data_IF_534781130543
#
_entry.id   IF_534781130543
#
_cell.length_a   1.000
_cell.length_b   1.000
_cell.length_c   1.000
_cell.angle_alpha   90.00
_cell.angle_beta   90.00
_cell.angle_gamma   90.00
#
_symmetry.space_group_name_H-M   'P 1'
#
loop_
_entity.id
_entity.type
_entity.pdbx_description
1 polymer ?
#
# COMPACT_ATOMS: atom_id res chain seq x y z
N UNK A 1 -12.94 -8.91 3.76
CA UNK A 1 -14.35 -7.86 4.15
C UNK A 1 -13.60 -6.77 4.66
N UNK A 2 -13.65 -5.26 4.03
CA UNK A 2 -13.82 -3.84 4.58
C UNK A 2 -15.36 -3.51 4.84
N UNK A 3 -15.08 -3.05 6.11
CA UNK A 3 -16.73 -2.55 6.60
C UNK A 3 -16.14 -0.80 6.55
N UNK A 4 -17.35 0.08 6.87
CA UNK A 4 -17.01 1.45 6.90
C UNK A 4 -18.27 1.61 8.37
N UNK A 5 -17.38 2.13 9.44
CA UNK A 5 -18.10 3.08 10.45
C UNK A 5 -18.84 4.21 9.73
N UNK A 6 -20.22 4.29 10.44
CA UNK A 6 -21.34 5.09 10.28
C UNK A 6 -21.56 5.91 11.89
N UNK A 7 -21.62 7.22 11.59
CA UNK A 7 -22.22 8.11 13.11
C UNK A 7 -22.94 7.23 13.92
N UNK A 8 -23.82 6.50 13.68
CA UNK A 8 -24.27 5.62 15.10
C UNK A 8 -23.04 4.16 15.91
N UNK A 9 -21.75 4.73 15.07
CA UNK A 9 -20.78 3.33 15.66
C UNK A 9 -21.19 2.17 15.01
N UNK A 10 -22.05 1.99 14.19
CA UNK A 10 -22.01 0.68 13.36
C UNK A 10 -21.25 0.81 12.33
N UNK A 11 -21.11 -0.86 11.91
CA UNK A 11 -20.14 -1.08 10.89
C UNK A 11 -20.99 -1.85 9.54
N UNK A 12 -21.26 -1.25 8.83
CA UNK A 12 -21.61 -1.48 6.89
C UNK A 12 -20.52 -2.14 6.70
N UNK A 13 -21.33 -2.95 6.06
CA UNK A 13 -20.01 -3.91 4.63
C UNK A 13 -20.19 -2.73 3.49
N UNK A 14 -18.90 -2.80 2.70
CA UNK A 14 -18.74 -1.99 2.21
C UNK A 14 -18.03 -2.90 0.98
N UNK A 15 -17.12 -3.98 1.31
CA UNK A 15 -16.77 -4.93 0.28
C UNK A 15 -16.69 -6.32 0.92
N UNK A 16 -16.64 -7.14 0.34
CA UNK A 16 -16.53 -8.74 0.96
C UNK A 16 -15.77 -9.62 -0.90
N UNK A 17 -15.44 -9.45 -1.80
CA UNK A 17 -15.11 -9.86 -2.97
C UNK A 17 -13.88 -10.11 -3.10
N UNK A 18 -12.78 -9.64 -2.34
CA UNK A 18 -11.45 -9.35 -2.32
C UNK A 18 -10.87 -10.81 -1.64
N UNK A 19 -10.18 -11.51 -2.21
CA UNK A 19 -8.84 -12.51 -1.58
C UNK A 19 -7.48 -11.87 -0.47
N UNK A 20 -7.96 -12.30 0.75
CA UNK A 20 -6.90 -11.73 1.77
C UNK A 20 -6.47 -10.03 1.30
N UNK A 21 -7.40 -9.59 1.51
CA UNK A 21 -7.61 -8.28 2.16
C UNK A 21 -6.51 -8.09 2.76
N UNK A 22 -5.24 -6.64 2.81
CA UNK A 22 -4.23 -6.30 3.10
C UNK A 22 -4.37 -4.93 3.17
N UNK A 23 -3.37 -4.24 2.70
CA UNK A 23 -3.22 -3.26 2.77
C UNK A 23 -3.65 -1.72 2.13
N UNK A 24 -4.40 -0.88 2.62
CA UNK A 24 -5.25 -0.09 2.52
C UNK A 24 -5.22 1.62 2.66
N UNK A 25 -5.22 2.60 1.74
CA UNK A 25 -5.23 3.67 1.72
C UNK A 25 -6.39 5.07 1.09
N UNK A 26 -6.11 5.96 1.27
CA UNK A 26 -7.14 6.82 0.44
C UNK A 26 -6.37 7.70 -0.40
N UNK A 27 -6.36 8.16 -1.48
CA UNK A 27 -6.05 9.08 -2.58
C UNK A 27 -5.83 10.45 -1.50
N UNK A 28 -4.89 10.89 -2.00
CA UNK A 28 -4.24 12.03 -0.81
C UNK A 28 -5.76 12.98 -1.20
N UNK A 29 -6.70 13.33 -2.20
CA UNK A 29 -7.77 14.32 -2.05
C UNK A 29 -9.09 13.31 -1.99
N UNK A 30 -9.26 11.99 -0.67
CA UNK A 30 -9.82 11.50 -0.38
C UNK A 30 -10.90 10.68 -1.39
N UNK A 31 -10.63 11.19 -2.72
CA UNK A 31 -11.98 10.70 -3.87
C UNK A 31 -11.66 9.09 -4.24
N UNK A 32 -10.67 8.31 -3.70
CA UNK A 32 -10.18 7.17 -4.17
C UNK A 32 -9.63 6.38 -2.64
N UNK A 33 -10.34 5.31 -3.11
CA UNK A 33 -9.41 3.93 -2.16
C UNK A 33 -8.62 3.00 -2.80
N UNK A 34 -7.57 2.29 -2.50
CA UNK A 34 -6.33 1.84 -2.78
C UNK A 34 -6.51 0.45 -1.80
N UNK A 35 -6.30 -0.61 -2.40
CA UNK A 35 -6.42 -1.73 -1.45
C UNK A 35 -5.94 -3.15 -2.37
N UNK A 36 -5.14 -3.22 -1.29
CA UNK A 36 -4.60 -4.79 -1.75
C UNK A 36 -5.25 -5.98 -1.80
N UNK A 37 -5.18 -6.89 -2.64
CA UNK A 37 -5.75 -8.04 -3.09
C UNK A 37 -4.67 -9.11 -2.78
N UNK A 38 -3.52 -9.43 -1.83
CA UNK A 38 -2.90 -10.13 -1.36
C UNK A 38 -3.10 -11.52 -2.16
N UNK A 39 -3.85 -12.31 -2.29
CA UNK A 39 -4.03 -13.48 -3.10
C UNK A 39 -4.10 -13.77 -4.82
N UNK A 40 -4.32 -12.45 -5.24
CA UNK A 40 -4.45 -12.37 -6.32
C UNK A 40 -3.48 -12.80 -6.77
N UNK A 41 -3.38 -13.32 -8.42
CA UNK A 41 -2.53 -13.97 -8.85
C UNK A 41 -1.94 -13.31 -10.57
N UNK A 42 -1.31 -12.64 -10.31
CA UNK A 42 -0.38 -12.08 -9.35
C UNK A 42 -1.03 -10.64 -8.32
N UNK A 43 -0.33 -10.48 -7.39
CA UNK A 43 -0.42 -9.61 -6.15
C UNK A 43 -0.73 -8.24 -7.04
N UNK A 44 -1.99 -7.66 -6.23
CA UNK A 44 -2.26 -6.94 -7.18
C UNK A 44 -3.08 -5.50 -6.16
N UNK A 45 -2.90 -4.05 -6.33
CA UNK A 45 -3.66 -3.09 -6.00
C UNK A 45 -5.08 -2.41 -6.69
N UNK A 46 -6.01 -2.54 -6.46
CA UNK A 46 -7.35 -2.43 -7.01
C UNK A 46 -7.19 -0.67 -6.26
N UNK A 47 -7.67 -0.12 -7.00
CA UNK A 47 -8.28 1.47 -7.00
C UNK A 47 -9.81 1.30 -7.41
N UNK A 48 -10.36 2.07 -6.31
CA UNK A 48 -12.48 2.70 -6.31
C UNK A 48 -12.72 3.93 -5.99
N UNK A 49 -13.30 4.57 -6.62
CA UNK A 49 -13.73 5.74 -6.60
C UNK A 49 -14.37 5.84 -5.18
N UNK A 50 -14.19 6.81 -4.58
CA UNK A 50 -15.37 6.90 -3.29
C UNK A 50 -16.43 7.84 -3.43
N UNK A 51 -17.92 7.47 -3.31
CA UNK A 51 -18.73 8.29 -3.46
C UNK A 51 -19.35 9.05 -2.21
N UNK A 52 -19.66 10.28 -2.79
CA UNK A 52 -20.17 11.01 -1.62
C UNK A 52 -20.97 10.67 -0.26
N UNK A 53 -20.98 8.85 -0.55
CA UNK A 53 -22.11 8.45 0.70
C UNK A 53 -21.07 6.75 1.26
N UNK A 54 -19.58 6.95 0.72
CA UNK A 54 -18.44 5.90 0.91
C UNK A 54 -19.02 4.52 0.66
N UNK A 55 -19.63 4.79 -0.45
CA UNK A 55 -19.66 3.17 -1.22
C UNK A 55 -18.39 3.28 -2.31
N UNK A 56 -18.06 2.31 -2.59
CA UNK A 56 -17.20 2.03 -3.59
C UNK A 56 -17.77 1.64 -4.81
N UNK A 57 -16.96 2.41 -6.35
CA UNK A 57 -17.76 2.37 -7.75
C UNK A 57 -16.17 2.05 -8.44
N UNK A 58 -16.42 1.39 -9.87
CA UNK A 58 -15.24 1.86 -10.90
C UNK A 58 -13.94 1.71 -10.18
N UNK A 59 -14.25 0.11 -10.01
CA UNK A 59 -12.90 -1.06 -9.57
C UNK A 59 -12.19 -0.27 -10.86
N UNK A 60 -10.87 -0.46 -10.34
CA UNK A 60 -9.90 -0.53 -11.84
C UNK A 60 -8.44 -1.25 -11.10
N UNK A 61 -7.59 -1.11 -12.05
CA UNK A 61 -6.61 -1.94 -11.72
C UNK A 61 -5.19 -1.04 -11.85
N UNK A 62 -4.96 -0.47 -10.14
CA UNK A 62 -3.62 0.22 -10.17
C UNK A 62 -2.30 -0.13 -10.57
N UNK A 63 -2.29 -0.98 -9.59
CA UNK A 63 -0.86 -1.99 -10.04
C UNK A 63 -0.60 -3.26 -9.71
N UNK A 64 0.52 -4.17 -10.36
CA UNK A 64 0.55 -5.58 -10.25
C UNK A 64 1.73 -5.66 -9.81
N UNK A 65 2.29 -6.32 -8.73
CA UNK A 65 3.37 -6.63 -8.35
C UNK A 65 4.17 -7.98 -9.54
N UNK A 66 5.60 -7.82 -9.41
CA UNK A 66 6.16 -8.58 -10.32
C UNK A 66 5.73 -10.25 -10.12
N UNK A 67 5.96 -11.43 -10.73
CA UNK A 67 5.45 -12.12 -10.43
C UNK A 67 5.79 -13.34 -9.05
N UNK A 68 7.14 -13.04 -8.71
CA UNK A 68 8.03 -13.54 -7.48
C UNK A 68 7.63 -11.97 -5.94
N UNK A 69 7.49 -11.11 -6.18
CA UNK A 69 7.40 -9.99 -5.27
C UNK A 69 5.91 -10.08 -4.95
N UNK A 70 5.85 -9.72 -3.57
CA UNK A 70 4.29 -9.46 -2.76
C UNK A 70 4.21 -7.95 -2.02
N UNK A 71 3.71 -7.09 -2.62
CA UNK A 71 3.01 -5.98 -2.00
C UNK A 71 2.31 -6.26 -0.33
N UNK A 72 2.27 -5.36 0.13
CA UNK A 72 1.63 -5.34 1.92
C UNK A 72 1.16 -4.17 2.19
N UNK A 73 1.55 -3.41 3.31
CA UNK A 73 1.07 -2.17 3.70
C UNK A 73 1.68 -1.08 2.68
N UNK A 74 0.63 -0.11 2.84
CA UNK A 74 1.08 1.41 1.88
C UNK A 74 0.90 2.65 2.49
N UNK A 75 1.36 3.32 1.68
CA UNK A 75 0.98 5.44 2.20
C UNK A 75 1.06 5.70 0.83
N UNK A 76 0.25 7.05 0.45
CA UNK A 76 1.08 7.86 -0.34
C UNK A 76 1.76 9.17 0.32
N UNK A 77 2.51 9.79 -1.03
CA UNK A 77 3.25 11.01 -0.27
C UNK A 77 2.03 12.01 -1.07
N UNK A 78 2.19 13.18 -0.82
CA UNK A 78 1.77 14.78 -1.16
C UNK A 78 1.95 15.20 -2.41
N UNK A 79 2.64 13.76 -3.28
CA UNK A 79 2.95 14.48 -5.01
C UNK A 79 2.21 13.08 -5.74
N UNK A 80 1.66 12.62 -4.47
CA UNK A 80 0.41 11.16 -5.23
C UNK A 80 0.96 9.65 -5.37
N UNK A 81 2.56 9.64 -4.91
CA UNK A 81 2.94 8.25 -5.33
C UNK A 81 2.82 7.44 -4.21
N UNK A 82 2.47 6.36 -4.70
CA UNK A 82 2.45 5.20 -3.92
C UNK A 82 3.25 4.54 -3.12
N UNK A 83 3.73 4.54 -2.10
CA UNK A 83 4.87 3.94 -1.18
C UNK A 83 4.09 2.82 -0.54
N UNK A 84 4.93 1.68 -0.72
CA UNK A 84 4.24 0.27 -0.63
C UNK A 84 5.70 -0.27 0.23
N UNK A 85 5.68 -1.49 1.37
CA UNK A 85 6.36 -2.55 1.52
C UNK A 85 6.17 -3.81 0.76
N UNK A 86 7.30 -3.80 0.56
CA UNK A 86 7.88 -5.25 -0.29
C UNK A 86 8.66 -6.08 -0.07
N UNK A 87 8.77 -7.16 -0.92
CA UNK A 87 9.30 -8.33 -0.62
C UNK A 87 9.14 -9.49 -0.99
N UNK A 88 9.77 -10.52 -1.78
CA UNK A 88 9.22 -11.82 -1.80
C UNK A 88 8.27 -12.29 -1.35
N UNK A 89 7.64 -13.15 -2.98
CA UNK A 89 5.69 -13.39 -2.31
C UNK A 89 5.85 -14.83 -1.37
N UNK A 90 7.11 -15.50 -1.14
CA UNK A 90 7.15 -16.84 -0.81
C UNK A 90 7.82 -17.95 -1.43
N UNK A 91 7.66 -17.57 -2.78
CA UNK A 91 8.39 -18.28 -4.35
C UNK A 91 9.47 -19.07 -3.79
N UNK A 92 9.89 -19.89 -3.87
CA UNK A 92 11.11 -20.66 -3.74
C UNK A 92 12.24 -21.04 -4.50
N UNK A 93 13.98 -20.22 -3.69
CA UNK A 93 14.66 -20.46 -4.90
C UNK A 93 14.60 -18.88 -5.50
N UNK A 94 13.78 -18.05 -5.06
CA UNK A 94 14.32 -16.46 -5.04
C UNK A 94 15.21 -15.65 -4.27
N UNK A 95 15.97 -14.55 -5.33
CA UNK A 95 16.51 -13.89 -4.00
C UNK A 95 16.01 -13.06 -3.51
N UNK A 96 15.84 -12.43 -2.24
CA UNK A 96 14.60 -11.89 -1.70
C UNK A 96 15.24 -10.41 -1.33
N UNK A 97 17.04 -10.34 -1.98
CA UNK A 97 17.20 -8.84 -1.82
C UNK A 97 16.98 -7.95 -2.74
N UNK A 98 16.26 -8.81 -3.94
CA UNK A 98 15.85 -8.00 -5.01
C UNK A 98 14.79 -7.26 -4.78
N UNK A 99 13.58 -7.27 -4.09
CA UNK A 99 12.45 -7.55 -3.77
C UNK A 99 12.38 -6.44 -2.05
N UNK A 100 13.57 -6.76 -1.17
CA UNK A 100 12.99 -6.67 -0.17
C UNK A 100 13.00 -5.28 0.37
N UNK A 101 11.54 -4.17 0.71
CA UNK A 101 11.93 -3.09 1.24
C UNK A 101 10.93 -2.14 0.72
N UNK A 102 10.92 -0.88 0.52
CA UNK A 102 9.69 -0.50 -0.46
C UNK A 102 10.04 0.37 -1.97
N UNK A 103 9.02 -0.46 -2.22
CA UNK A 103 8.69 0.43 -3.73
C UNK A 103 7.74 1.89 -3.40
N UNK A 104 7.98 2.77 -4.56
CA UNK A 104 7.17 4.10 -5.02
C UNK A 104 6.82 3.90 -6.30
N UNK A 105 5.42 4.00 -6.27
CA UNK A 105 4.77 4.18 -7.71
C UNK A 105 4.07 5.03 -7.85
N UNK A 106 4.05 5.66 -8.88
CA UNK A 106 3.64 7.38 -9.00
C UNK A 106 2.27 7.03 -9.62
N UNK A 107 1.26 8.03 -9.84
CA UNK A 107 0.01 8.14 -10.40
C UNK A 107 -0.18 7.34 -11.15
N UNK A 108 0.64 6.83 -12.31
CA UNK A 108 0.72 6.47 -13.93
C UNK A 108 0.87 4.73 -13.59
N UNK A 109 1.07 4.39 -12.52
CA UNK A 109 1.45 3.14 -11.66
C UNK A 109 2.55 2.08 -12.42
N UNK A 110 4.09 3.38 -12.60
CA UNK A 110 5.16 2.74 -12.80
C UNK A 110 6.20 3.24 -11.49
N UNK A 111 6.67 2.25 -11.05
CA UNK A 111 8.09 2.13 -10.14
C UNK A 111 8.80 3.31 -10.61
N UNK A 112 9.38 4.05 -9.68
CA UNK A 112 10.09 5.40 -10.00
C UNK A 112 11.05 4.91 -8.59
N UNK A 113 11.16 3.97 -7.61
CA UNK A 113 11.88 4.30 -6.84
C UNK A 113 12.00 2.49 -5.85
N UNK A 114 12.95 1.76 -5.60
CA UNK A 114 12.99 1.30 -4.29
C UNK A 114 13.90 1.64 -3.31
N UNK A 115 13.59 1.32 -2.19
CA UNK A 115 14.61 1.43 -0.93
C UNK A 115 14.66 0.08 -0.39
N UNK A 116 15.90 -0.55 -0.57
CA UNK A 116 15.91 -1.51 0.01
C UNK A 116 16.24 -1.45 1.35
N UNK A 117 16.25 -2.63 1.90
CA UNK A 117 15.98 -2.87 3.31
C UNK A 117 16.73 -4.61 3.51
N UNK A 118 17.49 -4.82 4.64
CA UNK A 118 17.74 -6.26 4.63
C UNK A 118 16.78 -7.45 4.53
N UNK A 119 15.83 -7.26 5.10
CA UNK A 119 14.33 -7.97 5.07
C UNK A 119 13.41 -7.23 4.57
N UNK A 120 11.88 -8.26 4.09
CA UNK A 120 10.74 -7.79 3.78
C UNK A 120 10.45 -6.72 4.46
N UNK A 121 9.39 -5.49 3.93
CA UNK A 121 8.78 -4.26 4.72
C UNK A 121 7.34 -5.04 4.93
N UNK A 122 6.83 -5.17 5.45
CA UNK A 122 5.50 -5.31 6.51
C UNK A 122 4.20 -4.34 6.18
N UNK A 123 4.82 -3.28 6.16
CA UNK A 123 4.14 -1.53 6.45
C UNK A 123 5.47 -0.36 6.66
N UNK A 124 4.85 0.90 6.32
CA UNK A 124 5.12 1.93 6.02
C UNK A 124 4.45 3.31 6.68
N UNK A 125 4.94 3.95 7.72
CA UNK A 125 4.14 5.53 7.95
C UNK A 125 5.56 6.65 7.22
N UNK A 126 4.71 7.56 7.40
CA UNK A 126 5.52 8.54 7.11
C UNK A 126 4.93 9.12 8.40
N UNK A 127 6.03 10.00 8.98
CA UNK A 127 5.89 10.61 10.32
C UNK A 127 6.75 11.22 10.74
N UNK A 128 7.31 12.11 11.92
CA UNK A 128 8.27 12.74 12.27
C UNK A 128 7.82 14.38 12.60
N UNK A 129 8.27 15.32 12.44
CA UNK A 129 7.70 16.91 13.07
C UNK A 129 7.69 17.73 11.84
N UNK A 130 7.96 17.05 10.45
CA UNK A 130 7.75 17.52 9.26
C UNK A 130 7.54 16.62 8.37
N UNK A 131 6.63 15.86 9.10
CA UNK A 131 6.21 14.07 8.49
C UNK A 131 6.72 13.57 7.00
N UNK A 132 8.22 13.93 7.54
CA UNK A 132 9.43 13.67 6.16
C UNK A 132 9.98 12.36 6.64
N UNK A 133 9.78 11.66 7.47
CA UNK A 133 10.65 10.55 8.19
C UNK A 133 9.68 9.30 7.51
N UNK A 134 10.29 8.43 6.91
CA UNK A 134 9.77 7.18 6.52
C UNK A 134 9.78 6.16 8.13
N UNK A 135 8.88 5.89 8.27
CA UNK A 135 9.29 4.74 9.48
C UNK A 135 8.68 2.82 8.84
N UNK A 136 9.57 2.51 8.50
CA UNK A 136 9.31 1.15 7.90
C UNK A 136 9.60 -0.29 8.90
N UNK A 137 8.17 -0.69 9.03
CA UNK A 137 8.59 -2.08 9.33
C UNK A 137 8.41 -3.34 9.05
N UNK A 138 10.08 -3.80 8.64
CA UNK A 138 10.76 -5.23 8.55
C UNK A 138 11.05 -6.29 8.87
N UNK A 139 10.04 -7.26 9.02
CA UNK A 139 10.21 -8.51 9.63
C UNK A 139 10.94 -8.17 11.31
N UNK A 140 11.90 -8.79 11.12
CA UNK A 140 12.35 -8.34 12.40
C UNK A 140 13.07 -7.26 12.67
N UNK A 141 13.26 -5.97 12.50
CA UNK A 141 13.68 -4.81 12.85
C UNK A 141 12.68 -3.40 12.34
N UNK A 142 12.61 -2.21 13.11
CA UNK A 142 12.66 -1.12 12.49
C UNK A 142 13.30 -0.12 11.89
N UNK A 143 13.34 0.35 10.50
CA UNK A 143 14.34 1.02 10.43
C UNK A 143 13.57 2.23 9.97
N UNK A 144 14.21 3.62 9.38
CA UNK A 144 13.78 5.00 9.77
C UNK A 144 14.63 5.87 8.41
N UNK A 145 13.78 6.01 7.22
CA UNK A 145 14.55 7.13 6.50
C UNK A 145 13.94 8.85 6.35
N UNK A 146 15.03 9.70 6.32
CA UNK A 146 14.90 10.68 5.85
C UNK A 146 14.42 10.88 4.01
N UNK A 147 13.23 11.37 3.60
CA UNK A 147 13.11 11.26 2.90
C UNK A 147 12.52 12.91 2.33
N UNK A 148 12.70 13.35 1.02
CA UNK A 148 12.65 15.14 0.39
C UNK A 148 10.81 15.10 0.31
N UNK A 149 10.07 14.18 0.80
CA UNK A 149 9.10 14.27 0.22
C UNK A 149 8.22 14.37 1.70
N UNK A 150 6.80 14.42 1.67
CA UNK A 150 6.48 14.12 3.45
C UNK A 150 5.20 13.11 2.73
N UNK A 151 4.57 12.25 3.63
CA UNK A 151 2.82 11.64 3.97
C UNK A 151 2.27 13.02 3.44
N UNK A 152 0.95 12.35 2.36
CA UNK A 152 -0.13 12.69 2.37
C UNK A 152 -1.21 12.31 3.91
N UNK A 153 -1.87 13.56 4.07
CA UNK A 153 -2.92 13.85 4.87
C UNK A 153 -3.60 12.52 5.47
#
# INVERSE_FOLDING_TARGET
MYGRAVESGDVELVLDDLKGPNGLTFSPDGKAIYILETLAQPNTIWRYDVTKYGKLSNKSKFFVADKNGGLDGFKFDVDGNLWAGYGTNGAVGEDPSKFDGVIVINPQGNVIGHIHTPERCANLTFGGKHNNRLFMTCSHSLYALYVNTQGAK
#
